data_IF_654331256308
#
_entry.id   IF_654331256308
#
_cell.length_a   1.000
_cell.length_b   1.000
_cell.length_c   1.000
_cell.angle_alpha   90.00
_cell.angle_beta   90.00
_cell.angle_gamma   90.00
#
_symmetry.space_group_name_H-M   'P 1'
#
loop_
_entity.id
_entity.type
_entity.pdbx_description
1 polymer ?
#
# COMPACT_ATOMS: atom_id res chain seq x y z
N UNK A 1 -9.85 54.29 -23.58
CA UNK A 1 -10.34 53.96 -22.11
C UNK A 1 -11.18 52.54 -22.05
N UNK A 2 -10.41 51.57 -21.02
CA UNK A 2 -9.45 51.47 -20.19
C UNK A 2 -9.44 50.41 -19.42
N UNK A 3 -7.99 49.88 -19.79
CA UNK A 3 -7.54 48.84 -19.12
C UNK A 3 -7.58 48.53 -17.63
N UNK A 4 -8.18 47.36 -16.77
CA UNK A 4 -7.62 47.45 -15.54
C UNK A 4 -7.30 46.12 -15.25
N UNK A 5 -5.80 46.57 -15.17
CA UNK A 5 -4.36 45.27 -15.06
C UNK A 5 -4.75 45.24 -13.25
N UNK A 6 -4.34 44.20 -12.94
CA UNK A 6 -4.22 43.59 -10.96
C UNK A 6 -2.96 42.99 -11.09
N UNK A 7 -1.81 43.95 -10.82
CA UNK A 7 -0.78 43.43 -10.59
C UNK A 7 -0.67 43.32 -8.71
N UNK A 8 0.04 42.18 -8.43
CA UNK A 8 0.14 42.25 -7.18
C UNK A 8 1.04 41.36 -7.06
N UNK A 9 2.47 42.23 -6.51
CA UNK A 9 4.03 42.13 -6.30
C UNK A 9 3.63 41.97 -5.45
N UNK A 10 3.68 40.59 -4.26
CA UNK A 10 4.20 39.69 -3.33
C UNK A 10 5.76 39.60 -3.39
N UNK A 11 6.88 40.70 -2.44
CA UNK A 11 8.17 40.16 -2.60
C UNK A 11 8.49 38.61 -1.27
N UNK A 12 9.72 38.15 -2.61
CA UNK A 12 10.60 37.03 -1.54
C UNK A 12 10.45 36.73 -0.49
N UNK A 13 10.20 36.14 -0.16
CA UNK A 13 10.65 35.26 1.56
C UNK A 13 11.11 33.80 1.02
N UNK A 14 12.29 33.92 0.87
CA UNK A 14 13.28 32.31 0.82
C UNK A 14 12.87 31.59 2.32
N UNK A 15 12.39 30.44 1.86
CA UNK A 15 12.34 29.26 2.80
C UNK A 15 12.23 27.80 1.79
N UNK A 16 13.10 26.99 2.81
CA UNK A 16 13.05 25.92 1.94
C UNK A 16 12.12 25.26 1.27
N UNK A 17 11.64 25.24 -0.18
CA UNK A 17 10.09 24.25 -0.64
C UNK A 17 10.99 22.96 -0.60
N UNK A 18 9.72 21.94 0.18
CA UNK A 18 9.97 20.58 -0.07
C UNK A 18 9.12 20.62 -1.43
N UNK A 19 9.79 20.82 -2.40
CA UNK A 19 9.16 20.93 -3.74
C UNK A 19 9.21 19.28 -4.31
N UNK A 20 7.79 18.73 -4.70
CA UNK A 20 8.32 17.61 -5.06
C UNK A 20 8.84 17.50 -6.80
N UNK A 21 10.33 17.58 -6.21
CA UNK A 21 11.21 17.45 -7.55
C UNK A 21 11.12 16.20 -7.82
N UNK A 22 10.57 16.08 -8.83
CA UNK A 22 10.74 14.55 -9.66
C UNK A 22 11.97 15.16 -10.23
N UNK A 23 13.12 14.50 -9.70
CA UNK A 23 14.50 14.16 -10.48
C UNK A 23 14.15 13.96 -11.69
N UNK A 24 14.72 14.54 -12.61
CA UNK A 24 14.62 13.80 -14.29
C UNK A 24 15.78 13.23 -14.08
N UNK A 25 16.54 12.40 -13.34
CA UNK A 25 17.39 10.88 -13.13
C UNK A 25 16.16 10.20 -13.69
N UNK A 26 16.00 9.30 -14.65
CA UNK A 26 15.55 8.20 -15.02
C UNK A 26 16.39 7.22 -14.65
N UNK A 27 15.92 6.55 -13.22
CA UNK A 27 16.57 5.76 -13.03
C UNK A 27 15.59 4.50 -13.98
N UNK A 28 16.80 3.66 -14.25
CA UNK A 28 16.26 2.53 -15.37
C UNK A 28 15.80 1.27 -14.35
N UNK A 29 15.56 1.43 -12.88
CA UNK A 29 15.40 0.77 -11.57
C UNK A 29 13.73 0.40 -12.00
N UNK A 30 13.40 0.05 -12.37
CA UNK A 30 11.58 -0.38 -11.90
C UNK A 30 11.85 -0.95 -10.32
N UNK A 31 10.72 -0.11 -9.75
CA UNK A 31 10.97 -0.90 -8.20
C UNK A 31 9.96 -2.22 -7.87
N UNK A 32 10.17 -3.15 -7.20
CA UNK A 32 9.04 -3.74 -7.25
C UNK A 32 8.06 -3.39 -6.53
N UNK A 33 6.59 -3.78 -7.00
CA UNK A 33 5.43 -3.63 -5.62
C UNK A 33 5.20 -4.54 -5.04
N UNK A 34 4.82 -4.46 -4.31
CA UNK A 34 4.43 -5.76 -2.70
C UNK A 34 2.75 -5.18 -2.99
N UNK A 35 2.22 -5.96 -3.22
CA UNK A 35 0.15 -6.09 -3.44
C UNK A 35 0.18 -7.41 -2.32
N UNK A 36 -0.51 -6.61 -1.35
CA UNK A 36 -0.82 -7.51 0.20
C UNK A 36 -2.28 -8.23 -0.30
N UNK A 37 -2.43 -9.14 -0.38
CA UNK A 37 -4.04 -9.30 -0.36
C UNK A 37 -4.27 -10.85 1.22
N UNK A 38 -5.16 -9.82 1.78
CA UNK A 38 -5.82 -11.05 2.70
C UNK A 38 -7.28 -11.74 2.17
N UNK A 39 -7.52 -12.92 2.56
CA UNK A 39 -8.10 -13.55 1.59
C UNK A 39 -9.18 -14.66 2.62
N UNK A 40 -10.04 -15.11 2.32
CA UNK A 40 -10.88 -16.17 3.42
C UNK A 40 -11.76 -17.14 2.34
N UNK A 41 -12.26 -18.33 3.21
CA UNK A 41 -13.14 -19.27 2.18
C UNK A 41 -14.33 -18.63 2.02
N UNK A 42 -14.77 -18.36 0.89
CA UNK A 42 -16.32 -17.59 0.58
C UNK A 42 -16.56 -18.17 -0.73
N UNK A 43 -17.71 -18.43 -1.12
CA UNK A 43 -18.49 -18.79 -2.35
C UNK A 43 -17.63 -18.45 -3.98
N UNK A 44 -17.59 -16.97 -3.62
CA UNK A 44 -17.00 -16.08 -4.26
C UNK A 44 -15.93 -15.97 -4.84
N UNK A 45 -14.84 -16.35 -3.44
CA UNK A 45 -13.40 -16.70 -3.27
C UNK A 45 -12.28 -16.33 -4.53
N UNK A 46 -12.61 -18.26 -5.28
CA UNK A 46 -11.68 -18.21 -6.64
C UNK A 46 -12.36 -17.04 -7.62
N UNK A 47 -13.74 -16.84 -7.99
CA UNK A 47 -13.78 -15.73 -8.77
C UNK A 47 -13.64 -14.47 -8.78
N UNK A 48 -13.14 -13.83 -7.26
CA UNK A 48 -12.66 -12.32 -6.83
C UNK A 48 -10.67 -12.56 -6.90
N UNK A 49 -10.33 -14.14 -6.87
CA UNK A 49 -8.77 -14.09 -6.90
C UNK A 49 -8.42 -14.03 -8.34
N UNK A 50 -8.97 -14.55 -9.18
CA UNK A 50 -9.22 -14.63 -10.53
C UNK A 50 -9.02 -13.69 -11.25
N UNK A 51 -10.19 -12.54 -11.09
CA UNK A 51 -10.21 -11.42 -11.40
C UNK A 51 -8.88 -10.17 -11.23
N UNK A 52 -8.45 -10.38 -9.69
CA UNK A 52 -7.53 -9.83 -9.47
C UNK A 52 -6.42 -10.33 -9.97
N UNK A 53 -5.93 -11.88 -9.89
CA UNK A 53 -4.92 -11.83 -10.65
C UNK A 53 -4.14 -11.54 -11.98
N UNK A 54 -5.49 -11.40 -12.66
CA UNK A 54 -5.88 -11.31 -14.46
C UNK A 54 -5.55 -9.29 -14.43
N UNK A 55 -5.88 -8.90 -13.65
CA UNK A 55 -5.87 -7.67 -13.27
C UNK A 55 -3.90 -7.25 -13.16
N UNK A 56 -3.22 -7.85 -11.87
CA UNK A 56 -1.95 -7.87 -11.73
C UNK A 56 -1.14 -8.19 -12.71
N UNK A 57 -1.86 -8.93 -13.93
CA UNK A 57 -1.23 -9.46 -14.97
C UNK A 57 -0.02 -8.22 -15.51
N UNK A 58 -0.74 -7.51 -15.55
CA UNK A 58 -0.79 -6.29 -16.46
C UNK A 58 0.21 -5.41 -15.46
N UNK A 59 0.64 -5.49 -14.43
CA UNK A 59 1.47 -4.78 -13.17
C UNK A 59 3.07 -5.28 -13.78
N UNK A 60 3.87 -4.43 -14.42
CA UNK A 60 5.46 -5.09 -14.25
C UNK A 60 5.86 -5.07 -12.84
N UNK A 61 6.94 -5.90 -12.67
CA UNK A 61 7.65 -6.15 -11.09
C UNK A 61 6.72 -5.74 -10.25
N UNK A 62 5.87 -7.03 -10.20
CA UNK A 62 4.67 -6.77 -9.28
C UNK A 62 5.22 -8.50 -8.39
N UNK A 63 4.85 -8.46 -7.22
CA UNK A 63 5.40 -9.29 -5.96
C UNK A 63 3.76 -9.73 -5.30
N UNK A 64 3.04 -10.59 -5.51
CA UNK A 64 1.65 -10.64 -4.95
C UNK A 64 1.88 -11.49 -4.00
N UNK A 65 1.23 -10.81 -2.66
CA UNK A 65 1.48 -11.79 -1.25
C UNK A 65 -0.02 -11.96 -0.91
N UNK A 66 -0.33 -12.99 -0.75
CA UNK A 66 -1.92 -13.81 -0.91
C UNK A 66 -1.63 -14.01 0.94
N UNK A 67 -2.34 -14.17 1.85
CA UNK A 67 -2.91 -14.50 2.76
C UNK A 67 -4.29 -15.01 3.38
N UNK A 68 -4.03 -16.36 3.42
CA UNK A 68 -5.51 -16.82 3.61
C UNK A 68 -5.82 -17.10 4.64
N UNK A 69 -7.28 -16.79 5.56
CA UNK A 69 -7.86 -16.56 6.77
C UNK A 69 -8.23 -18.23 7.21
N UNK A 70 -7.31 -19.04 7.37
CA UNK A 70 -6.54 -20.30 7.66
C UNK A 70 -5.96 -20.91 7.93
N UNK A 71 -6.62 -22.39 9.13
CA UNK A 71 -5.11 -23.15 9.02
C UNK A 71 -4.23 -23.23 8.92
N UNK A 72 -4.20 -23.69 7.37
CA UNK A 72 -3.80 -24.66 6.61
C UNK A 72 -4.08 -23.87 5.52
N UNK A 73 -2.86 -23.76 4.39
CA UNK A 73 -2.92 -22.87 2.51
C UNK A 73 -3.63 -24.21 2.17
N UNK A 74 -5.25 -23.45 1.46
CA UNK A 74 -5.73 -24.47 0.58
C UNK A 74 -5.43 -24.72 -0.65
N UNK A 75 -6.05 -26.04 -1.20
CA UNK A 75 -5.38 -26.43 -2.33
C UNK A 75 -6.00 -25.35 -3.50
N UNK A 76 -7.17 -24.66 -3.40
CA UNK A 76 -8.22 -24.03 -3.88
C UNK A 76 -7.14 -22.61 -4.43
N UNK A 77 -6.57 -21.71 -3.30
CA UNK A 77 -5.68 -20.95 -3.58
C UNK A 77 -4.25 -21.32 -4.18
N UNK A 78 -3.96 -22.59 -3.82
CA UNK A 78 -2.64 -22.79 -4.01
C UNK A 78 -2.48 -23.38 -5.61
N UNK A 79 -3.19 -23.49 -5.85
CA UNK A 79 -3.72 -24.29 -7.14
C UNK A 79 -3.70 -22.70 -8.37
N UNK A 80 -4.72 -22.03 -7.70
CA UNK A 80 -4.93 -20.52 -8.22
C UNK A 80 -3.27 -20.10 -8.55
N UNK A 81 -2.91 -19.40 -7.54
CA UNK A 81 -1.55 -18.79 -7.52
C UNK A 81 -0.65 -19.60 -8.64
N UNK A 82 -0.27 -20.84 -8.81
CA UNK A 82 0.30 -21.56 -9.48
C UNK A 82 -0.22 -21.17 -11.07
N UNK A 83 -1.26 -21.40 -11.58
CA UNK A 83 -1.80 -21.25 -12.54
C UNK A 83 -1.82 -19.15 -13.15
N UNK A 84 -1.62 -18.87 -12.13
CA UNK A 84 -1.79 -17.30 -12.23
C UNK A 84 -0.40 -16.60 -13.34
N UNK A 85 1.02 -17.62 -13.32
CA UNK A 85 2.58 -16.70 -13.87
C UNK A 85 2.75 -15.90 -13.13
N UNK A 86 2.16 -15.32 -11.57
CA UNK A 86 2.77 -13.64 -11.12
C UNK A 86 3.78 -14.37 -10.30
N UNK A 87 4.66 -13.21 -9.75
CA UNK A 87 5.56 -13.65 -9.15
C UNK A 87 4.83 -13.16 -7.43
N UNK A 88 4.47 -14.29 -6.70
CA UNK A 88 3.40 -14.23 -5.52
C UNK A 88 4.76 -15.10 -4.40
N UNK A 89 3.68 -14.64 -3.45
CA UNK A 89 3.99 -15.40 -2.05
C UNK A 89 2.77 -15.99 -1.00
N UNK A 90 2.31 -16.87 -0.83
CA UNK A 90 1.72 -17.71 0.04
C UNK A 90 1.36 -17.98 1.28
N UNK A 91 0.79 -17.14 2.07
CA UNK A 91 0.89 -17.43 3.77
C UNK A 91 -0.28 -17.70 3.92
N UNK A 92 -0.73 -17.97 5.40
CA UNK A 92 -1.98 -18.48 5.83
C UNK A 92 -1.90 -18.05 6.78
N UNK A 93 -2.78 -17.67 8.26
CA UNK A 93 -3.02 -17.08 9.51
C UNK A 93 -4.63 -16.69 9.42
N UNK A 94 -4.59 -17.95 10.67
CA UNK A 94 -6.22 -17.82 11.20
C UNK A 94 -6.34 -17.02 11.83
N UNK A 95 -7.69 -16.45 11.58
CA UNK A 95 -8.05 -15.13 12.77
C UNK A 95 -8.95 -15.65 13.84
N UNK A 96 -7.65 -15.68 14.92
CA UNK A 96 -8.80 -15.93 16.67
C UNK A 96 -9.49 -14.53 16.54
N UNK A 97 -10.74 -14.84 16.28
CA UNK A 97 -12.07 -13.97 16.49
C UNK A 97 -12.43 -13.58 18.00
N UNK A 98 -11.79 -11.83 18.59
CA UNK A 98 -12.29 -11.70 19.50
C UNK A 98 -14.11 -11.32 19.75
N UNK A 99 -14.57 -11.61 20.69
CA UNK A 99 -16.17 -11.27 20.75
C UNK A 99 -16.30 -9.44 19.90
N UNK A 100 -15.22 -9.18 20.46
CA UNK A 100 -15.68 -7.74 20.73
C UNK A 100 -14.99 -6.59 19.12
N UNK A 101 -13.51 -7.50 18.59
CA UNK A 101 -13.17 -6.63 17.49
C UNK A 101 -14.21 -6.85 15.87
N UNK A 102 -14.39 -5.57 15.55
CA UNK A 102 -14.93 -5.38 13.81
C UNK A 102 -14.13 -5.59 12.60
N UNK A 103 -12.64 -5.64 13.34
CA UNK A 103 -11.42 -5.21 12.37
C UNK A 103 -11.40 -6.74 11.61
N UNK A 104 -11.69 -6.90 10.40
CA UNK A 104 -11.31 -8.20 9.89
C UNK A 104 -9.59 -7.91 8.92
N UNK A 105 -8.98 -9.11 8.75
CA UNK A 105 -8.27 -9.28 8.26
C UNK A 105 -6.66 -8.82 8.72
N UNK A 106 -6.81 -8.37 9.98
CA UNK A 106 -5.67 -7.94 10.46
C UNK A 106 -4.48 -8.51 11.13
N UNK A 107 -4.70 -10.03 11.51
CA UNK A 107 -3.34 -11.20 11.36
C UNK A 107 -2.83 -11.31 9.70
N UNK A 108 -3.73 -11.26 8.94
CA UNK A 108 -3.20 -11.62 7.81
C UNK A 108 -2.29 -10.22 7.30
N UNK A 109 -2.49 -9.10 7.00
CA UNK A 109 -2.15 -8.25 6.65
C UNK A 109 -0.88 -7.92 7.54
N UNK A 110 -0.91 -8.11 8.76
CA UNK A 110 0.25 -8.25 9.66
C UNK A 110 1.30 -9.51 9.29
N UNK A 111 0.93 -10.73 9.25
CA UNK A 111 1.55 -11.78 8.82
C UNK A 111 2.78 -11.41 7.44
N UNK A 112 1.84 -10.60 6.77
CA UNK A 112 2.36 -10.41 5.80
C UNK A 112 3.16 -9.24 5.81
N UNK A 113 3.07 -8.30 6.30
CA UNK A 113 4.15 -7.06 7.17
C UNK A 113 5.41 -7.86 7.91
N UNK A 114 4.91 -8.68 8.46
CA UNK A 114 6.22 -9.25 8.92
C UNK A 114 7.55 -10.79 8.34
N UNK A 115 6.68 -10.97 7.08
CA UNK A 115 7.48 -11.81 6.18
C UNK A 115 7.84 -10.92 5.37
N UNK A 116 6.95 -9.58 4.94
CA UNK A 116 7.89 -8.61 3.90
C UNK A 116 9.21 -7.74 4.96
N UNK A 117 9.29 -7.74 6.02
CA UNK A 117 10.44 -6.95 6.68
C UNK A 117 11.40 -7.78 6.71
N UNK A 118 10.92 -9.56 6.86
CA UNK A 118 12.38 -10.53 7.03
C UNK A 118 12.71 -10.60 5.59
N UNK A 119 11.93 -10.67 4.31
CA UNK A 119 12.51 -10.73 2.86
C UNK A 119 13.34 -9.59 2.49
N UNK A 120 12.53 -8.23 3.16
CA UNK A 120 13.51 -7.12 2.65
C UNK A 120 14.84 -7.08 3.31
N UNK A 121 14.97 -7.40 4.49
CA UNK A 121 16.20 -7.14 4.89
C UNK A 121 17.22 -8.32 4.43
N UNK A 122 16.66 -9.21 4.07
CA UNK A 122 17.27 -10.64 3.62
C UNK A 122 17.98 -10.51 1.74
N UNK A 123 17.15 -8.96 1.42
CA UNK A 123 17.46 -8.32 -0.28
C UNK A 123 18.91 -7.31 0.30
N UNK A 124 18.65 -6.81 1.45
CA UNK A 124 19.88 -5.66 1.77
C UNK A 124 21.19 -6.23 2.07
N UNK A 125 20.79 -7.50 3.19
CA UNK A 125 22.75 -8.06 3.24
C UNK A 125 22.78 -8.99 2.09
N UNK A 126 22.01 -8.93 1.04
CA UNK A 126 22.65 -9.99 -0.24
C UNK A 126 23.31 -8.44 -1.22
N UNK A 127 22.77 -7.40 -0.99
CA UNK A 127 23.26 -6.27 -1.96
C UNK A 127 24.63 -5.28 -1.28
N UNK A 128 24.82 -5.37 -0.04
CA UNK A 128 25.79 -5.23 0.66
C UNK A 128 27.26 -5.74 -0.11
N UNK A 129 26.76 -7.15 -0.53
CA UNK A 129 27.80 -8.08 -1.06
C UNK A 129 27.70 -7.90 -2.78
N UNK A 130 26.85 -6.92 -3.54
CA UNK A 130 26.80 -6.84 -5.01
C UNK A 130 26.61 -5.19 -5.51
N UNK A 131 26.74 -4.17 -4.54
CA UNK A 131 26.97 -3.03 -5.19
C UNK A 131 25.52 -2.15 -4.69
N UNK A 132 25.53 -1.03 -4.45
CA UNK A 132 23.96 -0.68 -3.74
C UNK A 132 23.40 0.29 -4.85
N UNK A 133 22.42 -0.36 -4.68
CA UNK A 133 21.11 0.83 -5.52
C UNK A 133 19.34 0.97 -4.69
N UNK A 134 19.67 2.06 -4.00
CA UNK A 134 18.50 2.50 -3.42
C UNK A 134 17.37 2.05 -3.82
N UNK A 135 16.25 1.66 -2.92
CA UNK A 135 14.76 2.30 -3.68
C UNK A 135 13.66 3.38 -3.45
N UNK A 136 12.90 3.19 -3.75
CA UNK A 136 11.88 4.62 -3.97
C UNK A 136 10.32 3.28 -4.48
N UNK A 137 9.34 3.25 -3.74
CA UNK A 137 7.91 2.66 -4.50
C UNK A 137 6.73 3.52 -4.76
N UNK A 138 6.10 3.40 -5.69
CA UNK A 138 4.45 3.53 -5.75
C UNK A 138 3.47 2.80 -6.25
N UNK A 139 3.05 2.44 -5.80
CA UNK A 139 1.70 1.73 -6.98
C UNK A 139 0.23 1.88 -6.47
N UNK A 140 -0.66 2.52 -6.67
CA UNK A 140 -2.11 2.83 -6.46
C UNK A 140 -2.95 1.29 -7.09
N UNK A 141 -3.90 0.89 -7.09
CA UNK A 141 -4.81 0.52 -7.75
C UNK A 141 -6.20 -0.09 -6.58
N UNK A 142 -7.50 1.13 -7.01
CA UNK A 142 -8.65 0.71 -6.44
C UNK A 142 -9.17 2.54 -7.30
N UNK A 143 -9.85 2.74 -8.19
CA UNK A 143 -11.13 3.82 -8.30
C UNK A 143 -12.20 3.13 -8.09
N UNK A 144 -12.85 3.68 -7.02
CA UNK A 144 -14.25 3.82 -6.73
C UNK A 144 -14.86 5.11 -6.05
N UNK A 145 -15.86 5.76 -5.91
CA UNK A 145 -16.62 6.74 -5.41
C UNK A 145 -15.65 7.74 -4.09
N UNK A 146 -14.84 8.57 -4.55
CA UNK A 146 -13.26 8.79 -4.36
C UNK A 146 -13.45 9.69 -2.81
N UNK A 147 -13.18 9.01 -1.73
CA UNK A 147 -12.63 9.72 -0.62
C UNK A 147 -11.11 9.89 -1.43
N UNK A 148 -10.42 11.23 -1.31
CA UNK A 148 -9.04 11.85 -1.83
C UNK A 148 -9.03 12.99 -0.82
N UNK A 149 -7.33 12.98 -0.58
CA UNK A 149 -6.77 13.82 0.24
C UNK A 149 -7.13 15.39 -0.97
N UNK A 150 -7.38 16.03 0.19
CA UNK A 150 -7.54 17.84 -0.54
C UNK A 150 -5.92 18.07 -0.74
N UNK A 151 -5.23 18.72 -1.88
CA UNK A 151 -4.20 18.83 -1.97
C UNK A 151 -3.66 20.33 -2.29
N UNK A 152 -2.77 20.88 -1.54
CA UNK A 152 -2.33 22.65 -1.67
C UNK A 152 -0.90 22.80 -1.81
N UNK A 153 -0.53 23.16 -2.69
CA UNK A 153 1.04 23.40 -3.27
C UNK A 153 1.71 22.05 -3.12
N UNK A 154 1.22 21.01 -3.25
CA UNK A 154 1.99 19.67 -3.60
C UNK A 154 1.88 18.91 -1.84
N UNK A 155 1.17 19.83 -0.85
CA UNK A 155 0.90 18.90 -0.05
C UNK A 155 -0.47 18.64 0.63
N UNK A 156 -0.93 17.70 1.32
CA UNK A 156 -2.05 17.25 1.51
C UNK A 156 -2.55 18.40 2.93
N UNK A 157 -3.42 19.09 2.71
CA UNK A 157 -3.97 19.88 3.56
C UNK A 157 -5.31 19.37 4.17
N UNK A 158 -6.03 18.26 3.54
CA UNK A 158 -6.88 17.72 4.27
C UNK A 158 -7.38 16.30 3.34
N UNK A 159 -8.89 15.81 4.02
CA UNK A 159 -9.56 14.60 2.68
C UNK A 159 -10.85 15.23 3.01
N UNK A 160 -11.37 15.22 1.45
CA UNK A 160 -12.80 15.48 1.63
C UNK A 160 -13.69 13.93 2.18
N UNK A 161 -13.38 13.48 3.40
CA UNK A 161 -13.93 12.31 3.94
C UNK A 161 -15.59 12.85 4.53
N UNK A 162 -16.56 12.14 4.08
CA UNK A 162 -17.78 12.04 4.72
C UNK A 162 -17.94 11.30 5.81
N UNK A 163 -17.37 10.53 5.94
CA UNK A 163 -17.70 9.21 7.22
C UNK A 163 -15.73 9.59 8.17
N UNK A 164 -16.72 9.37 9.42
CA UNK A 164 -15.88 9.94 10.68
C UNK A 164 -14.34 10.76 9.87
N UNK A 165 -14.89 12.28 9.15
CA UNK A 165 -13.73 13.15 8.66
C UNK A 165 -12.66 13.38 9.89
N UNK A 166 -12.91 12.92 11.09
CA UNK A 166 -11.77 13.43 12.40
C UNK A 166 -11.01 12.59 12.27
N UNK A 167 -10.82 11.37 11.49
CA UNK A 167 -9.72 10.79 11.96
C UNK A 167 -8.31 11.29 11.67
N UNK A 168 -7.23 10.71 12.08
CA UNK A 168 -6.09 11.51 10.89
C UNK A 168 -5.69 11.14 9.73
N UNK A 169 -6.22 9.81 9.49
CA UNK A 169 -6.01 9.50 7.78
C UNK A 169 -7.19 9.14 7.74
N UNK A 170 -8.19 9.63 6.79
CA UNK A 170 -9.61 9.30 6.66
C UNK A 170 -9.69 8.92 5.50
N UNK A 171 -9.09 7.79 5.20
CA UNK A 171 -8.46 6.70 3.81
C UNK A 171 -9.06 5.46 3.90
N UNK A 172 -9.71 4.72 3.18
CA UNK A 172 -9.43 3.54 3.06
C UNK A 172 -8.29 2.77 2.75
N UNK A 173 -8.01 1.37 3.18
CA UNK A 173 -7.09 0.51 3.07
C UNK A 173 -6.23 0.53 1.60
N UNK A 174 -7.00 0.20 0.57
CA UNK A 174 -6.67 0.73 -0.43
C UNK A 174 -6.40 2.08 -1.35
N UNK A 175 -6.15 3.31 -0.34
CA UNK A 175 -5.86 4.58 -0.78
C UNK A 175 -4.62 4.98 -0.29
N UNK A 176 -3.54 4.01 -0.05
CA UNK A 176 -2.45 4.60 0.17
C UNK A 176 -1.35 3.41 0.19
N UNK A 177 -0.51 3.75 -0.48
CA UNK A 177 0.80 3.04 -0.07
C UNK A 177 2.24 3.53 0.58
N UNK A 178 3.49 2.69 1.08
CA UNK A 178 4.32 2.76 2.26
C UNK A 178 5.45 2.49 1.30
N UNK A 179 7.05 3.80 1.67
CA UNK A 179 7.90 3.49 1.45
C UNK A 179 8.26 2.11 1.68
N UNK A 180 8.55 1.12 1.11
CA UNK A 180 9.60 -0.34 1.64
C UNK A 180 10.61 0.32 2.85
N UNK A 181 11.83 1.51 2.37
CA UNK A 181 12.88 1.93 3.35
C UNK A 181 12.42 2.47 4.97
N UNK A 182 10.97 3.38 4.53
CA UNK A 182 10.41 3.69 5.64
C UNK A 182 9.69 2.55 6.49
N UNK A 183 9.34 1.47 6.00
CA UNK A 183 8.80 0.58 6.40
C UNK A 183 9.76 -0.50 7.23
N UNK A 184 10.91 -0.38 6.60
CA UNK A 184 12.09 -0.96 7.38
C UNK A 184 12.62 0.09 8.70
N UNK A 185 12.52 1.23 8.72
CA UNK A 185 12.76 1.91 9.01
C UNK A 185 12.19 1.87 11.20
N UNK A 186 10.67 1.84 10.25
CA UNK A 186 9.64 1.51 11.53
C UNK A 186 9.23 -0.01 11.50
N UNK A 187 9.60 -0.24 12.57
CA UNK A 187 9.71 -2.40 12.39
C UNK A 187 8.36 -2.68 13.34
N UNK A 188 8.52 -1.58 14.11
CA UNK A 188 7.52 -1.55 15.27
C UNK A 188 5.70 -1.54 14.65
N UNK A 189 5.86 -0.88 13.88
CA UNK A 189 4.27 0.00 12.77
C UNK A 189 3.60 -1.32 12.49
N UNK A 190 2.63 -1.80 12.82
CA UNK A 190 1.58 -2.90 12.64
C UNK A 190 -0.36 -2.25 12.95
N UNK A 191 -0.50 -3.02 12.02
CA UNK A 191 -2.43 -2.82 12.31
C UNK A 191 -2.45 -3.44 13.50
N UNK A 192 -3.31 -3.12 14.58
CA UNK A 192 -3.58 -3.03 15.76
C UNK A 192 -5.30 -3.36 15.99
N UNK A 193 -5.50 -4.70 16.99
CA UNK A 193 -7.25 -5.18 17.24
C UNK A 193 -7.94 -3.84 17.70
N UNK A 194 -6.88 -3.60 18.52
CA UNK A 194 -7.65 -2.70 19.64
C UNK A 194 -8.34 -1.15 19.28
N UNK A 195 -8.86 -0.81 18.17
CA UNK A 195 -9.12 0.34 17.48
C UNK A 195 -10.42 -0.26 17.06
N UNK A 196 -11.20 1.08 17.14
CA UNK A 196 -12.94 1.57 16.45
C UNK A 196 -12.96 1.27 15.08
N UNK A 197 -13.71 0.96 14.28
CA UNK A 197 -14.35 0.50 13.60
C UNK A 197 -13.79 2.05 12.61
N UNK A 198 -12.98 2.04 11.63
CA UNK A 198 -12.98 2.77 10.57
C UNK A 198 -11.14 3.54 11.11
N UNK A 199 -10.99 3.39 11.65
CA UNK A 199 -9.56 3.82 13.18
C UNK A 199 -8.17 2.85 13.13
N UNK A 200 -8.27 1.88 11.91
CA UNK A 200 -7.39 1.02 11.53
C UNK A 200 -6.37 1.77 10.38
#
# INVERSE_FOLDING_TARGET
>A
MAMILFVLIFMYSNRPTFQCQFSNEVSSYLPTIYGITPTYARLAQKADLTRLSQTLMLVKNFHWIVVEDSEKKTKLVENLLKESNLTYTHLNVKTHKPKQSTASGVEQRNSALEWLRKHLLKIEDKKDEENKQGRVPVGIVGGMRVEMPIVTDGKITGFNAVWKPFRPFPVDMAGFAINSTLFVEHAEAKFSRNVQSGFQ
#
